data_IF_250178244597
#
_entry.id   IF_250178244597
#
_cell.length_a   1.000
_cell.length_b   1.000
_cell.length_c   1.000
_cell.angle_alpha   90.00
_cell.angle_beta   90.00
_cell.angle_gamma   90.00
#
_symmetry.space_group_name_H-M   'P 1'
#
loop_
_entity.id
_entity.type
_entity.pdbx_description
1 polymer ?
#
# COMPACT_ATOMS: atom_id res chain seq x y z
N UNK A 1 -8.12 35.57 -15.89
CA UNK A 1 -8.41 34.64 -14.79
C UNK A 1 -9.31 33.53 -15.70
N UNK A 2 -10.42 33.74 -16.41
CA UNK A 2 -11.48 33.02 -17.01
C UNK A 2 -10.10 31.48 -17.89
N UNK A 3 -9.28 32.43 -18.80
CA UNK A 3 -8.60 31.10 -19.27
C UNK A 3 -7.76 30.14 -18.20
N UNK A 4 -7.26 30.55 -17.06
CA UNK A 4 -6.66 29.80 -16.24
C UNK A 4 -8.06 28.58 -15.84
N UNK A 5 -8.79 29.49 -15.25
CA UNK A 5 -10.12 28.33 -14.46
C UNK A 5 -9.95 27.49 -15.70
N UNK A 6 -10.30 27.92 -16.97
CA UNK A 6 -10.74 26.91 -18.06
C UNK A 6 -9.57 25.74 -18.42
N UNK A 7 -8.56 25.90 -18.37
CA UNK A 7 -7.74 25.09 -18.38
C UNK A 7 -7.31 24.17 -17.02
N UNK A 8 -7.52 24.77 -16.06
CA UNK A 8 -7.95 24.25 -14.87
C UNK A 8 -9.01 22.85 -15.01
N UNK A 9 -10.47 23.30 -15.68
CA UNK A 9 -11.49 22.07 -15.91
C UNK A 9 -10.32 20.91 -16.65
N UNK A 10 -10.37 21.31 -18.11
CA UNK A 10 -9.53 20.57 -18.99
C UNK A 10 -8.69 19.73 -18.84
N UNK A 11 -7.75 20.22 -17.54
CA UNK A 11 -6.79 19.53 -16.64
C UNK A 11 -7.24 18.04 -15.92
N UNK A 12 -8.94 18.60 -15.10
CA UNK A 12 -9.29 17.67 -15.16
C UNK A 12 -10.15 16.49 -15.34
N UNK A 13 -10.12 16.97 -16.24
CA UNK A 13 -10.99 15.80 -17.46
C UNK A 13 -10.38 15.06 -18.28
N UNK A 14 -8.79 15.20 -18.35
CA UNK A 14 -7.93 14.75 -19.10
C UNK A 14 -6.74 14.22 -18.16
N UNK A 15 -7.20 13.57 -17.15
CA UNK A 15 -6.36 13.08 -15.89
C UNK A 15 -5.61 11.54 -16.40
N UNK A 16 -4.75 11.16 -16.67
CA UNK A 16 -3.91 9.62 -17.25
C UNK A 16 -2.83 9.41 -16.00
N UNK A 17 -2.55 8.39 -16.81
CA UNK A 17 -1.17 7.44 -15.61
C UNK A 17 0.08 8.53 -16.52
N UNK A 18 -0.30 9.48 -17.48
CA UNK A 18 0.99 9.87 -18.02
C UNK A 18 1.04 11.92 -17.50
N UNK A 19 -0.33 12.07 -17.61
CA UNK A 19 -0.07 13.55 -17.12
C UNK A 19 -0.46 13.87 -15.89
N UNK A 20 -0.71 12.82 -14.90
CA UNK A 20 -1.11 12.99 -13.43
C UNK A 20 0.19 13.88 -13.01
N UNK A 21 1.24 13.31 -13.14
CA UNK A 21 2.48 14.10 -12.15
C UNK A 21 2.61 15.38 -12.65
N UNK A 22 2.49 15.36 -13.86
CA UNK A 22 2.68 17.00 -14.59
C UNK A 22 2.20 17.83 -13.91
N UNK A 23 1.01 17.30 -14.36
CA UNK A 23 -0.48 18.14 -13.84
C UNK A 23 -0.43 17.89 -12.11
N UNK A 24 0.04 17.55 -11.55
CA UNK A 24 0.30 18.07 -10.20
C UNK A 24 1.43 19.16 -9.47
N UNK A 25 2.68 19.09 -10.42
CA UNK A 25 3.28 19.79 -10.19
C UNK A 25 2.84 21.52 -11.00
N UNK A 26 2.48 21.32 -11.97
CA UNK A 26 1.77 22.06 -12.89
C UNK A 26 1.16 23.11 -11.92
N UNK A 27 -0.17 22.59 -11.44
CA UNK A 27 -1.42 23.05 -10.34
C UNK A 27 -0.52 23.52 -9.41
N UNK A 28 0.34 23.01 -8.93
CA UNK A 28 0.90 23.79 -7.74
C UNK A 28 1.77 24.67 -8.41
N UNK A 29 2.63 25.00 -9.02
CA UNK A 29 3.11 26.45 -9.67
C UNK A 29 2.23 27.44 -9.59
N UNK A 30 1.02 26.95 -10.12
CA UNK A 30 0.29 27.79 -10.76
C UNK A 30 -0.73 28.31 -9.69
N UNK A 31 -0.87 27.37 -8.20
CA UNK A 31 -2.27 27.61 -7.35
C UNK A 31 -3.30 26.74 -7.49
N UNK A 32 -3.32 26.38 -7.96
CA UNK A 32 -4.76 25.41 -8.67
C UNK A 32 -5.30 24.08 -7.94
N UNK A 33 -5.48 24.41 -6.67
CA UNK A 33 -5.79 23.73 -5.57
C UNK A 33 -6.75 22.62 -6.08
N UNK A 34 -7.86 22.86 -6.92
CA UNK A 34 -8.45 21.82 -7.07
C UNK A 34 -8.03 20.74 -8.40
N UNK A 35 -7.39 21.11 -9.15
CA UNK A 35 -6.91 20.37 -10.07
C UNK A 35 -5.57 19.60 -9.13
N UNK A 36 -4.69 19.61 -8.24
CA UNK A 36 -4.25 19.09 -7.12
C UNK A 36 -5.23 18.34 -6.54
N UNK A 37 -6.08 18.12 -6.21
CA UNK A 37 -6.90 17.28 -5.35
C UNK A 37 -7.51 16.31 -6.45
N UNK A 38 -7.85 16.68 -7.67
CA UNK A 38 -8.26 16.04 -8.55
C UNK A 38 -6.94 14.95 -8.54
N UNK A 39 -5.72 15.30 -8.91
CA UNK A 39 -4.58 14.29 -9.02
C UNK A 39 -4.30 13.36 -8.28
N UNK A 40 -4.59 13.99 -6.68
CA UNK A 40 -4.29 12.90 -5.44
C UNK A 40 -5.46 11.75 -5.54
N UNK A 41 -6.90 12.80 -5.71
CA UNK A 41 -8.09 11.61 -5.79
C UNK A 41 -7.46 10.19 -7.39
N UNK A 42 -6.97 11.11 -8.06
CA UNK A 42 -7.27 10.07 -9.27
C UNK A 42 -5.56 9.16 -8.92
N UNK A 43 -5.23 9.63 -8.30
CA UNK A 43 -3.76 8.87 -8.16
C UNK A 43 -4.14 7.78 -6.81
N UNK A 44 -4.83 8.26 -6.11
CA UNK A 44 -5.41 7.06 -5.19
C UNK A 44 -6.11 5.89 -5.84
N UNK A 45 -6.95 6.01 -6.46
CA UNK A 45 -7.99 5.27 -6.98
C UNK A 45 -7.28 4.12 -8.05
N UNK A 46 -6.35 5.02 -8.83
CA UNK A 46 -5.34 4.14 -10.02
C UNK A 46 -4.11 3.55 -9.76
N UNK A 47 -3.61 4.18 -8.52
CA UNK A 47 -2.00 3.81 -8.26
C UNK A 47 -1.81 2.25 -8.36
N UNK A 48 -2.20 1.47 -7.72
CA UNK A 48 -2.53 0.14 -7.41
C UNK A 48 -2.82 -1.01 -8.67
N UNK A 49 -3.48 -0.37 -9.63
CA UNK A 49 -4.11 -0.83 -10.48
C UNK A 49 -3.21 -0.61 -11.81
N UNK A 50 -2.47 0.86 -12.31
CA UNK A 50 -2.22 1.10 -13.05
C UNK A 50 -0.74 1.58 -12.74
N UNK A 51 0.29 0.55 -12.39
CA UNK A 51 1.55 0.49 -12.20
C UNK A 51 2.42 0.60 -13.87
N UNK A 52 3.13 1.70 -13.96
CA UNK A 52 3.91 1.94 -14.42
C UNK A 52 5.28 2.48 -14.06
N UNK A 53 6.49 2.09 -14.73
CA UNK A 53 7.87 2.70 -14.53
C UNK A 53 7.92 4.43 -14.39
N UNK A 54 7.23 4.82 -16.04
CA UNK A 54 6.92 6.16 -15.97
C UNK A 54 6.45 6.49 -14.63
N UNK A 55 5.02 6.37 -14.46
CA UNK A 55 4.23 6.54 -13.33
C UNK A 55 4.94 6.44 -12.16
N UNK A 56 5.63 5.67 -11.38
CA UNK A 56 6.07 5.30 -10.60
C UNK A 56 7.61 6.47 -9.83
N UNK A 57 8.61 6.88 -11.45
CA UNK A 57 9.87 7.35 -10.96
C UNK A 57 9.34 9.24 -11.04
N UNK A 58 8.03 9.42 -11.83
CA UNK A 58 7.38 11.15 -11.61
C UNK A 58 6.98 11.16 -10.16
N UNK A 59 6.88 9.77 -9.27
CA UNK A 59 6.34 10.46 -7.70
C UNK A 59 7.40 10.70 -6.59
N UNK A 60 7.08 12.16 -6.72
CA UNK A 60 7.94 12.44 -5.22
C UNK A 60 7.72 11.24 -4.28
N UNK A 61 8.72 11.99 -3.29
CA UNK A 61 8.54 11.11 -1.66
C UNK A 61 7.47 12.10 -1.31
N UNK A 62 6.84 13.44 -0.84
CA UNK A 62 5.54 13.74 -0.76
C UNK A 62 4.40 13.27 -0.96
N UNK A 63 4.36 13.55 -2.46
CA UNK A 63 3.36 12.62 -2.83
C UNK A 63 2.85 10.95 -2.51
N UNK A 64 4.18 10.03 -2.68
CA UNK A 64 3.91 8.88 -2.20
C UNK A 64 3.64 8.99 -0.68
N UNK A 65 4.29 9.42 0.10
CA UNK A 65 3.80 9.86 1.42
C UNK A 65 2.37 10.15 1.55
N UNK A 66 1.92 11.21 1.04
CA UNK A 66 0.55 11.65 1.08
C UNK A 66 -0.82 10.78 0.69
N UNK A 67 -0.52 9.56 -0.37
CA UNK A 67 -0.61 8.42 -0.99
C UNK A 67 -1.25 7.43 0.04
N UNK A 68 0.08 7.09 0.63
CA UNK A 68 0.46 6.11 1.39
C UNK A 68 -0.80 5.85 2.94
N UNK A 69 -0.62 7.37 3.59
CA UNK A 69 -1.28 7.69 4.65
C UNK A 69 -2.56 8.10 4.51
N UNK A 70 -3.54 8.25 3.34
CA UNK A 70 -4.22 8.29 3.18
C UNK A 70 -5.54 6.33 3.67
N UNK A 71 -6.18 6.47 4.19
CA UNK A 71 -7.62 5.83 4.21
C UNK A 71 -7.91 5.51 2.48
N UNK A 72 -8.00 6.08 1.76
CA UNK A 72 -8.64 6.47 0.74
C UNK A 72 -7.60 5.82 -0.47
N UNK A 73 -6.60 5.34 -0.13
CA UNK A 73 -5.87 4.46 -1.40
C UNK A 73 -6.20 3.52 -1.80
N UNK A 74 -6.74 3.01 -2.78
CA UNK A 74 -7.49 1.71 -3.22
C UNK A 74 -6.50 0.56 -3.27
N UNK A 75 -6.34 -0.71 -2.47
CA UNK A 75 -5.83 -1.44 -2.07
C UNK A 75 -5.98 -2.66 -2.86
N UNK A 76 -5.05 -3.12 -4.03
CA UNK A 76 -5.45 -4.41 -4.41
C UNK A 76 -5.23 -5.74 -3.57
N UNK A 77 -5.87 -6.11 -3.25
CA UNK A 77 -5.80 -7.59 -2.46
C UNK A 77 -5.25 -7.62 -0.98
N UNK A 78 -4.36 -7.33 -0.80
CA UNK A 78 -3.88 -7.03 0.90
C UNK A 78 -2.66 -5.92 1.22
N UNK A 79 -2.46 -5.81 2.42
CA UNK A 79 -1.45 -4.34 2.41
C UNK A 79 -0.27 -4.87 2.08
N UNK A 80 0.47 -5.99 2.26
CA UNK A 80 1.76 -6.59 1.34
C UNK A 80 1.48 -6.26 0.13
N UNK A 81 0.54 -5.62 -0.97
CA UNK A 81 0.84 -5.08 -2.09
C UNK A 81 1.37 -3.83 -1.77
N UNK A 82 1.11 -2.87 -1.02
CA UNK A 82 1.30 -2.08 -1.10
C UNK A 82 2.69 -1.71 -0.29
N UNK A 83 3.19 -2.68 0.44
CA UNK A 83 4.79 -3.02 0.74
C UNK A 83 5.37 -3.30 -0.46
N UNK A 84 5.12 -4.19 -1.41
CA UNK A 84 5.87 -4.51 -2.81
C UNK A 84 6.15 -3.15 -3.80
N UNK A 85 4.89 -2.38 -3.92
CA UNK A 85 4.51 -1.38 -4.51
C UNK A 85 5.46 -0.37 -4.12
N UNK A 86 5.42 -0.06 -2.90
CA UNK A 86 6.49 0.95 -2.66
C UNK A 86 7.88 0.83 -2.44
N UNK A 87 8.16 -0.95 -2.37
CA UNK A 87 9.44 -1.66 -2.55
C UNK A 87 10.11 -0.97 -4.11
N UNK A 88 9.10 -1.49 -5.06
CA UNK A 88 9.32 -1.20 -7.00
C UNK A 88 9.44 0.35 -6.94
N UNK A 89 8.70 1.15 -5.62
CA UNK A 89 9.10 2.68 -6.67
C UNK A 89 10.13 3.09 -5.91
N UNK A 90 10.57 2.75 -4.42
CA UNK A 90 12.02 3.42 -3.78
C UNK A 90 13.18 2.57 -4.74
N UNK A 91 12.91 1.32 -5.45
CA UNK A 91 14.01 0.99 -6.22
C UNK A 91 14.67 1.65 -7.76
N UNK A 92 13.11 1.97 -8.12
CA UNK A 92 13.03 3.13 -9.16
C UNK A 92 13.37 4.77 -9.01
N UNK A 93 13.44 4.77 -7.84
CA UNK A 93 13.99 6.62 -7.40
C UNK A 93 15.39 6.27 -7.23
N UNK A 94 15.89 5.28 -6.75
CA UNK A 94 17.61 4.66 -6.37
C UNK A 94 18.14 4.57 -7.76
N UNK A 95 17.27 3.95 -8.57
CA UNK A 95 17.95 3.36 -9.96
C UNK A 95 17.32 3.92 -11.10
N UNK A 96 16.99 5.29 -11.42
CA UNK A 96 16.63 6.20 -12.44
C UNK A 96 17.08 5.72 -13.92
N UNK A 97 18.31 5.13 -14.29
CA UNK A 97 18.62 4.46 -15.09
C UNK A 97 18.30 3.21 -16.00
N UNK A 98 17.26 2.57 -14.61
CA UNK A 98 16.70 1.34 -15.22
C UNK A 98 15.67 1.14 -15.99
N UNK A 99 15.64 0.89 -16.89
CA UNK A 99 14.69 0.84 -18.25
C UNK A 99 13.71 -0.67 -18.21
N UNK A 100 13.99 -1.61 -17.85
CA UNK A 100 13.40 -2.79 -18.00
C UNK A 100 11.67 -2.82 -18.03
N UNK A 101 11.44 -4.27 -18.30
CA UNK A 101 9.76 -3.98 -18.33
C UNK A 101 9.50 -3.98 -16.40
N UNK A 102 8.07 -3.43 -16.11
CA UNK A 102 7.37 -3.66 -15.34
C UNK A 102 7.56 -4.86 -14.23
N UNK A 103 7.20 -5.84 -15.29
CA UNK A 103 6.63 -7.69 -14.48
C UNK A 103 8.50 -7.88 -13.58
N UNK A 104 9.28 -7.25 -14.21
CA UNK A 104 10.95 -7.90 -13.94
C UNK A 104 10.96 -6.87 -12.57
N UNK A 105 10.41 -5.52 -12.29
CA UNK A 105 11.01 -4.64 -11.18
C UNK A 105 11.19 -5.20 -10.23
N UNK A 106 10.37 -6.13 -9.89
CA UNK A 106 10.24 -6.60 -8.00
C UNK A 106 11.92 -7.21 -7.76
N UNK A 107 12.07 -8.40 -9.12
CA UNK A 107 12.63 -9.27 -9.16
C UNK A 107 14.26 -8.25 -9.03
N UNK A 108 14.36 -7.41 -9.88
CA UNK A 108 15.56 -7.06 -9.90
C UNK A 108 15.79 -5.76 -8.29
N UNK A 109 14.52 -5.74 -8.44
CA UNK A 109 14.59 -4.65 -7.15
C UNK A 109 14.88 -5.53 -5.59
N UNK A 110 14.01 -7.17 -5.76
CA UNK A 110 14.91 -8.01 -4.81
C UNK A 110 16.76 -8.34 -4.71
N UNK A 111 17.24 -8.75 -6.05
CA UNK A 111 18.49 -8.47 -6.19
C UNK A 111 19.39 -7.68 -6.32
N UNK A 112 18.89 -5.97 -6.20
CA UNK A 112 19.79 -5.33 -5.87
C UNK A 112 19.60 -4.33 -4.00
N UNK A 113 18.27 -4.89 -3.76
CA UNK A 113 18.25 -4.87 -2.50
C UNK A 113 18.69 -5.75 -1.66
N UNK A 114 19.55 -7.13 -1.71
CA UNK A 114 20.04 -7.94 -1.09
C UNK A 114 21.43 -7.65 -0.92
N UNK A 115 22.03 -6.73 -2.48
CA UNK A 115 23.24 -6.88 -2.76
C UNK A 115 23.85 -5.85 -1.60
N UNK A 116 22.61 -4.67 -1.55
CA UNK A 116 23.38 -3.51 -0.52
C UNK A 116 22.69 -4.17 0.81
N UNK A 117 22.13 -5.49 0.89
CA UNK A 117 22.06 -5.35 2.52
C UNK A 117 23.74 -6.21 2.65
N UNK A 118 24.52 -6.72 1.90
CA UNK A 118 25.91 -7.64 2.20
C UNK A 118 26.37 -6.42 2.40
N UNK A 119 26.32 -5.23 1.94
CA UNK A 119 27.71 -4.13 1.83
C UNK A 119 27.25 -3.57 3.38
N UNK A 120 25.62 -2.96 3.74
CA UNK A 120 25.41 -2.24 5.06
C UNK A 120 25.68 -3.31 6.13
N UNK A 121 25.83 -4.33 6.00
CA UNK A 121 26.01 -5.59 7.30
C UNK A 121 24.50 -6.46 7.72
N UNK A 122 24.37 -7.21 8.09
CA UNK A 122 23.58 -7.46 8.49
C UNK A 122 22.15 -7.00 9.70
N UNK A 123 23.02 -5.89 10.07
CA UNK A 123 22.16 -5.15 11.50
C UNK A 123 21.60 -4.36 11.30
N UNK A 124 21.44 -3.50 10.04
CA UNK A 124 21.40 -2.61 9.45
C UNK A 124 20.28 -2.50 8.85
N UNK A 125 19.02 -1.57 9.05
CA UNK A 125 18.04 -1.93 7.99
C UNK A 125 18.31 -0.69 6.91
N UNK A 126 17.79 -1.14 5.77
CA UNK A 126 18.40 -0.13 4.80
C UNK A 126 17.69 1.11 4.80
N UNK A 127 16.30 1.16 5.21
CA UNK A 127 15.60 2.63 5.26
C UNK A 127 16.44 3.30 6.89
N UNK A 128 17.76 2.70 7.65
CA UNK A 128 18.61 3.19 8.29
C UNK A 128 19.67 3.67 7.69
N UNK A 129 20.14 3.70 6.61
CA UNK A 129 21.20 4.10 5.73
C UNK A 129 20.82 5.63 5.16
N UNK A 130 21.52 6.04 4.70
CA UNK A 130 21.97 7.31 4.04
C UNK A 130 21.32 7.86 2.84
N UNK A 131 20.86 6.29 2.19
CA UNK A 131 20.09 6.25 0.65
C UNK A 131 18.79 5.91 1.19
N UNK A 132 18.37 5.30 2.32
CA UNK A 132 16.86 5.15 2.33
C UNK A 132 16.01 5.97 3.39
N UNK A 133 17.19 6.82 4.34
CA UNK A 133 16.44 7.98 4.99
C UNK A 133 15.39 8.28 4.48
N UNK A 134 15.43 9.10 3.30
CA UNK A 134 14.81 10.04 2.62
C UNK A 134 12.80 9.16 2.61
N UNK A 135 13.48 7.76 2.30
CA UNK A 135 11.75 7.33 2.37
C UNK A 135 10.84 6.82 3.50
N UNK A 136 11.73 6.68 4.62
CA UNK A 136 11.56 6.33 5.92
C UNK A 136 10.31 6.49 6.44
N UNK A 137 9.87 8.31 6.29
CA UNK A 137 8.68 8.48 6.38
C UNK A 137 7.17 8.03 5.66
N UNK A 138 7.69 7.36 4.35
CA UNK A 138 6.86 6.97 3.41
C UNK A 138 6.27 5.49 4.07
N UNK A 139 7.22 4.35 4.52
CA UNK A 139 7.22 3.40 5.20
C UNK A 139 6.75 3.04 6.70
N UNK A 140 6.95 4.15 7.15
CA UNK A 140 6.31 4.46 8.43
C UNK A 140 4.81 4.50 8.64
N UNK A 141 4.00 4.84 7.14
CA UNK A 141 2.64 4.53 6.79
C UNK A 141 1.73 3.43 7.29
N UNK A 142 2.92 2.04 6.51
CA UNK A 142 2.60 1.20 6.54
C UNK A 142 1.88 0.47 7.30
N UNK A 143 0.74 -0.13 7.04
CA UNK A 143 -0.01 -0.86 7.98
C UNK A 143 0.49 -2.31 8.86
N UNK A 144 1.76 -1.89 9.07
CA UNK A 144 2.44 -3.53 9.51
C UNK A 144 1.64 -4.48 10.46
N UNK A 145 0.83 -4.40 11.03
CA UNK A 145 -0.15 -5.03 11.69
C UNK A 145 -1.10 -6.42 11.12
N UNK A 146 -0.90 -5.95 9.47
CA UNK A 146 -1.81 -6.46 8.45
C UNK A 146 -0.80 -7.31 7.41
N UNK A 147 0.09 -7.01 7.35
CA UNK A 147 1.34 -7.88 6.48
C UNK A 147 1.96 -8.36 7.39
N UNK A 148 2.09 -8.61 8.28
CA UNK A 148 3.15 -9.65 9.62
C UNK A 148 1.85 -10.89 9.96
N UNK A 149 0.66 -10.43 9.65
CA UNK A 149 -0.56 -11.38 10.26
C UNK A 149 -0.12 -12.79 9.56
N UNK A 150 0.29 -12.84 7.86
CA UNK A 150 0.91 -13.59 7.13
C UNK A 150 2.09 -14.06 7.36
N UNK A 151 2.53 -15.50 7.70
CA UNK A 151 3.76 -15.95 7.68
C UNK A 151 4.55 -15.55 6.86
N UNK A 152 4.12 -16.07 5.58
CA UNK A 152 5.18 -16.10 4.58
C UNK A 152 5.50 -14.70 4.17
N UNK A 153 4.48 -13.51 4.34
CA UNK A 153 4.47 -12.55 3.85
C UNK A 153 5.42 -11.89 5.07
N UNK A 154 5.42 -11.91 6.54
CA UNK A 154 6.08 -11.54 7.44
C UNK A 154 7.62 -12.47 7.36
N UNK A 155 7.86 -13.10 7.00
CA UNK A 155 9.46 -14.05 5.91
C UNK A 155 10.02 -13.29 5.12
N UNK A 156 8.87 -12.61 4.12
CA UNK A 156 9.20 -11.66 2.86
C UNK A 156 9.95 -10.52 3.54
N UNK A 157 9.18 -10.12 4.36
CA UNK A 157 9.78 -8.41 4.70
C UNK A 157 10.70 -8.92 5.66
N UNK A 158 11.14 -9.86 6.41
CA UNK A 158 12.16 -9.90 7.35
C UNK A 158 13.55 -10.14 6.68
N UNK A 159 13.21 -10.82 5.84
CA UNK A 159 13.95 -11.06 4.77
C UNK A 159 14.78 -10.24 3.74
N UNK A 160 14.07 -9.25 3.11
CA UNK A 160 14.25 -8.13 2.69
C UNK A 160 14.99 -6.87 3.61
N UNK A 161 14.96 -6.76 4.87
CA UNK A 161 15.73 -6.16 5.64
C UNK A 161 15.65 -4.42 5.65
N UNK A 162 13.97 -4.35 4.61
CA UNK A 162 14.13 -2.96 4.57
C UNK A 162 13.84 -2.12 5.71
N UNK A 163 13.14 -2.42 6.53
CA UNK A 163 12.48 -1.95 7.47
C UNK A 163 13.44 -2.23 8.94
N UNK A 164 13.21 -1.12 9.52
CA UNK A 164 14.06 -1.27 11.03
C UNK A 164 13.52 -2.35 12.22
N UNK A 165 14.23 -3.45 12.34
CA UNK A 165 13.75 -4.23 13.23
C UNK A 165 13.11 -4.33 14.29
N UNK A 166 13.01 -3.00 14.84
CA UNK A 166 12.50 -2.19 16.31
C UNK A 166 10.68 -2.38 15.60
N UNK A 167 10.89 -2.06 14.66
CA UNK A 167 9.30 -1.99 13.65
C UNK A 167 8.47 -2.90 14.02
N UNK A 168 9.29 -4.02 13.55
CA UNK A 168 8.71 -5.38 13.52
C UNK A 168 8.39 -6.21 14.59
N UNK A 169 9.76 -6.01 15.48
CA UNK A 169 9.38 -6.08 16.92
C UNK A 169 8.34 -5.72 17.89
N UNK A 170 8.03 -4.66 17.83
CA UNK A 170 6.71 -3.65 18.28
C UNK A 170 5.61 -4.61 17.28
N UNK A 171 5.33 -4.76 16.50
CA UNK A 171 3.90 -5.52 15.86
C UNK A 171 4.08 -6.48 16.43
N UNK A 172 5.06 -7.51 16.26
CA UNK A 172 5.12 -8.53 17.03
C UNK A 172 4.56 -8.98 18.05
N UNK A 173 4.95 -8.53 18.79
CA UNK A 173 4.48 -8.03 20.37
C UNK A 173 3.51 -8.00 20.85
N UNK A 174 2.97 -6.79 19.65
CA UNK A 174 1.36 -6.41 20.19
C UNK A 174 0.50 -7.85 19.46
N UNK A 175 0.78 -8.13 18.38
CA UNK A 175 0.21 -9.11 17.88
C UNK A 175 0.09 -10.76 18.57
N UNK A 176 1.47 -10.81 19.26
CA UNK A 176 1.46 -11.99 20.30
C UNK A 176 0.31 -11.34 21.70
N UNK A 177 0.43 -10.70 22.26
CA UNK A 177 -0.13 -10.56 23.19
C UNK A 177 -2.21 -9.96 22.49
N UNK A 178 -2.10 -9.67 21.13
CA UNK A 178 -3.50 -9.70 21.26
C UNK A 178 -4.02 -10.98 20.85
N UNK A 179 -2.96 -11.92 20.60
CA UNK A 179 -3.33 -13.45 20.18
C UNK A 179 -3.96 -14.59 21.74
N UNK A 180 -3.20 -13.89 22.40
CA UNK A 180 -3.18 -14.29 24.15
C UNK A 180 -4.29 -13.80 24.84
N UNK A 181 -4.90 -12.98 24.12
CA UNK A 181 -6.01 -12.28 24.89
C UNK A 181 -7.27 -12.51 24.28
N UNK A 182 -7.18 -12.80 23.25
CA UNK A 182 -8.60 -13.39 22.08
C UNK A 182 -8.71 -14.86 22.92
N UNK A 183 -7.88 -15.50 23.16
CA UNK A 183 -7.18 -17.16 23.48
C UNK A 183 -8.26 -17.13 25.18
N UNK A 184 -7.72 -16.28 25.68
CA UNK A 184 -8.40 -16.27 27.26
C UNK A 184 -9.34 -15.56 27.06
N UNK A 185 -10.41 -15.29 26.15
CA UNK A 185 -11.35 -14.08 25.83
C UNK A 185 -11.84 -13.49 27.11
N UNK A 186 -10.88 -12.03 26.91
CA UNK A 186 -10.45 -11.46 27.65
C UNK A 186 -10.27 -10.00 26.51
N UNK A 187 -10.67 -10.42 25.34
CA UNK A 187 -10.44 -9.22 24.18
C UNK A 187 -11.78 -8.59 24.18
N UNK A 188 -11.58 -7.27 24.61
CA UNK A 188 -13.54 -6.80 24.76
C UNK A 188 -13.11 -5.81 23.61
N UNK A 189 -12.06 -5.63 23.01
CA UNK A 189 -12.39 -5.45 21.63
C UNK A 189 -12.04 -3.44 21.70
N UNK A 190 -11.83 -2.31 20.94
CA UNK A 190 -11.79 -1.01 21.14
C UNK A 190 -13.52 -0.83 21.61
N UNK A 191 -13.93 -0.14 22.63
CA UNK A 191 -14.83 0.69 23.11
C UNK A 191 -15.12 1.53 23.12
N UNK A 192 -14.29 2.33 22.40
CA UNK A 192 -14.75 3.67 21.65
C UNK A 192 -13.91 3.66 20.39
N UNK A 193 -14.63 4.27 19.14
CA UNK A 193 -13.49 4.08 17.98
C UNK A 193 -14.31 5.75 17.66
N UNK A 194 -13.22 6.18 17.17
CA UNK A 194 -13.63 7.91 16.37
C UNK A 194 -13.26 7.36 14.99
N UNK A 195 -13.63 8.28 13.97
CA UNK A 195 -13.44 7.83 12.37
C UNK A 195 -11.74 7.91 11.96
N UNK A 196 -11.20 8.40 12.86
CA UNK A 196 -9.49 9.30 12.73
C UNK A 196 -9.22 7.56 12.98
N UNK A 197 -9.36 7.17 13.85
CA UNK A 197 -8.60 5.81 14.49
C UNK A 197 -8.69 4.74 13.44
N UNK A 198 -10.27 4.92 13.38
CA UNK A 198 -11.06 3.42 12.17
C UNK A 198 -10.19 3.50 11.09
N UNK A 199 -10.00 4.72 10.31
CA UNK A 199 -9.39 4.82 9.07
C UNK A 199 -8.06 4.87 8.60
N UNK A 200 -7.44 5.64 10.17
CA UNK A 200 -6.01 5.12 10.24
C UNK A 200 -5.83 2.90 10.07
N UNK A 201 -6.10 2.85 10.82
CA UNK A 201 -5.87 1.53 11.34
C UNK A 201 -6.83 0.36 10.55
N UNK A 202 -7.77 0.44 9.91
CA UNK A 202 -8.61 -0.16 9.02
C UNK A 202 -7.39 -1.30 8.25
N UNK A 203 -8.05 -2.42 8.38
CA UNK A 203 -7.03 -3.52 7.13
C UNK A 203 -7.71 -2.92 5.88
N UNK A 204 -7.27 -2.92 5.00
CA UNK A 204 -7.35 -2.18 3.66
C UNK A 204 -7.30 -3.49 2.46
N UNK A 205 -8.48 -3.90 2.01
CA UNK A 205 -8.46 -5.06 1.01
C UNK A 205 -9.52 -5.09 0.17
N UNK A 206 -8.47 -5.96 -1.52
CA UNK A 206 -9.85 -5.24 -2.63
C UNK A 206 -9.50 -6.36 -3.71
N UNK A 207 -10.59 -6.58 -4.56
CA UNK A 207 -11.01 -7.64 -5.78
C UNK A 207 -11.17 -6.88 -7.08
N UNK A 208 -10.81 -6.83 -7.88
CA UNK A 208 -11.15 -6.53 -9.30
C UNK A 208 -11.69 -7.88 -9.97
N UNK A 209 -12.94 -7.34 -10.72
CA UNK A 209 -13.96 -8.36 -11.44
C UNK A 209 -13.46 -8.12 -12.97
N UNK A 210 -12.59 -8.75 -13.96
CA UNK A 210 -12.19 -8.95 -15.03
C UNK A 210 -13.38 -8.63 -15.64
N UNK A 211 -14.36 -9.91 -15.74
CA UNK A 211 -15.67 -10.14 -16.20
C UNK A 211 -16.80 -10.52 -15.38
N UNK A 212 -17.85 -10.26 -16.43
CA UNK A 212 -19.06 -10.70 -15.36
C UNK A 212 -18.74 -12.42 -15.00
N UNK A 213 -19.38 -12.59 -13.72
CA UNK A 213 -19.44 -14.16 -13.87
C UNK A 213 -19.25 -14.28 -12.44
N UNK A 214 -18.95 -15.63 -11.94
CA UNK A 214 -19.21 -15.98 -10.34
C UNK A 214 -17.91 -15.94 -10.10
N UNK A 215 -17.50 -15.00 -8.53
CA UNK A 215 -16.29 -15.10 -8.15
C UNK A 215 -16.31 -15.75 -6.43
N UNK A 216 -15.38 -16.61 -5.99
CA UNK A 216 -15.34 -16.58 -4.39
C UNK A 216 -13.86 -16.24 -4.03
N UNK A 217 -13.75 -15.77 -3.21
CA UNK A 217 -12.98 -15.30 -2.18
C UNK A 217 -13.02 -15.40 -0.67
N UNK A 218 -11.81 -16.25 -0.80
CA UNK A 218 -11.38 -15.87 1.14
C UNK A 218 -10.42 -15.18 1.37
N UNK A 219 -10.90 -14.08 2.02
CA UNK A 219 -9.93 -12.80 3.55
C UNK A 219 -9.53 -13.88 4.72
N UNK A 220 -8.03 -14.07 4.55
CA UNK A 220 -7.83 -15.34 5.58
C UNK A 220 -6.70 -13.88 6.38
N UNK A 221 -6.15 -14.10 7.50
CA UNK A 221 -5.05 -13.41 8.65
C UNK A 221 -5.91 -13.06 9.43
N UNK A 222 -7.16 -13.27 9.81
CA UNK A 222 -7.70 -12.85 10.96
C UNK A 222 -7.77 -13.82 12.07
N UNK A 223 -6.54 -14.12 12.91
CA UNK A 223 -6.49 -15.16 13.61
C UNK A 223 -7.31 -15.08 14.71
N UNK A 224 -8.15 -14.04 15.18
CA UNK A 224 -8.87 -13.74 16.11
C UNK A 224 -10.33 -12.76 15.45
N UNK A 225 -10.42 -12.27 14.34
CA UNK A 225 -11.43 -11.27 13.82
C UNK A 225 -11.31 -11.26 12.44
N UNK A 226 -12.72 -12.85 12.06
CA UNK A 226 -13.69 -12.41 10.84
C UNK A 226 -12.73 -12.91 9.82
N UNK A 227 -12.62 -14.51 9.43
CA UNK A 227 -12.41 -15.54 8.06
C UNK A 227 -13.53 -14.80 7.00
N UNK A 228 -13.71 -14.25 6.05
CA UNK A 228 -14.23 -14.01 5.21
C UNK A 228 -14.34 -14.38 4.24
N UNK A 229 -15.47 -15.33 3.82
CA UNK A 229 -16.15 -15.80 2.07
C UNK A 229 -16.93 -14.88 2.02
N UNK A 230 -15.69 -14.22 0.76
CA UNK A 230 -16.87 -13.42 -0.35
C UNK A 230 -17.15 -13.61 -1.52
N UNK A 231 -18.53 -13.68 -2.06
CA UNK A 231 -18.73 -14.37 -3.19
C UNK A 231 -19.76 -13.59 -3.52
N UNK A 232 -18.98 -12.89 -5.22
CA UNK A 232 -19.85 -12.19 -6.19
C UNK A 232 -20.61 -13.28 -7.15
N UNK A 233 -21.83 -13.17 -7.28
CA UNK A 233 -22.97 -13.97 -8.28
C UNK A 233 -24.01 -12.84 -8.48
N UNK A 234 -24.70 -13.34 -10.05
CA UNK A 234 -25.79 -12.23 -10.11
C UNK A 234 -25.44 -11.03 -9.52
N UNK A 235 -24.48 -10.17 -10.12
CA UNK A 235 -24.32 -8.72 -9.73
C UNK A 235 -24.51 -8.45 -8.10
N UNK A 236 -24.65 -9.33 -7.28
CA UNK A 236 -24.58 -9.16 -5.51
C UNK A 236 -23.22 -10.04 -5.13
N UNK A 237 -23.03 -8.81 -4.42
CA UNK A 237 -21.31 -9.52 -3.08
C UNK A 237 -21.85 -9.91 -1.81
N UNK A 238 -22.02 -11.13 -1.45
CA UNK A 238 -22.12 -11.79 -0.63
C UNK A 238 -21.21 -12.09 0.68
N UNK A 239 -20.81 -11.22 1.51
CA UNK A 239 -20.29 -11.32 3.09
C UNK A 239 -20.35 -12.52 3.60
N UNK A 240 -19.75 -14.02 3.85
CA UNK A 240 -19.90 -15.17 4.86
C UNK A 240 -19.15 -14.68 5.96
N UNK A 241 -18.99 -15.01 7.18
CA UNK A 241 -18.08 -15.30 8.38
C UNK A 241 -18.29 -16.68 7.97
N UNK A 242 -16.44 -17.05 7.73
CA UNK A 242 -16.13 -19.02 7.85
C UNK A 242 -15.46 -19.25 8.75
N UNK A 243 -16.47 -19.81 9.93
CA UNK A 243 -16.68 -20.22 11.11
C UNK A 243 -16.34 -21.97 10.89
N UNK A 244 -15.76 -22.49 9.73
CA UNK A 244 -15.82 -23.96 9.59
C UNK A 244 -14.44 -24.25 8.73
N UNK A 245 -13.82 -23.37 8.47
CA UNK A 245 -12.42 -23.82 7.22
C UNK A 245 -12.90 -24.04 6.27
N UNK A 246 -14.01 -23.72 5.94
CA UNK A 246 -14.38 -24.29 4.42
C UNK A 246 -13.78 -23.77 3.47
N UNK A 247 -13.37 -24.16 2.45
CA UNK A 247 -12.69 -23.72 0.75
C UNK A 247 -13.67 -22.91 -0.16
N UNK A 248 -13.53 -21.78 -0.67
CA UNK A 248 -13.90 -21.99 -1.55
C UNK A 248 -12.70 -22.81 -2.53
#
# INVERSE_FOLDING_TARGET
DGLIQQCGETMKETITSQTVCVYYNTAGTYGLDSVKKRCLEWLLNNLMTHQSIVLFKELSINIMKQLISSSNLFVLQVEMDVYTALKKWMFLQLVPSWNGSFKQVLTEADAWFAERRRELGADVAFLESEQGNPFLPVFSHLRLQYIISDLASARIVERDALLPSEWLSSVYKQQWFAMLRAEQENDTGPQEINKEELEANSMRCGRKLVKDGEYCWRWTGFNFGLDLLVTFTNRCIIFKRNTLNQTC
#
